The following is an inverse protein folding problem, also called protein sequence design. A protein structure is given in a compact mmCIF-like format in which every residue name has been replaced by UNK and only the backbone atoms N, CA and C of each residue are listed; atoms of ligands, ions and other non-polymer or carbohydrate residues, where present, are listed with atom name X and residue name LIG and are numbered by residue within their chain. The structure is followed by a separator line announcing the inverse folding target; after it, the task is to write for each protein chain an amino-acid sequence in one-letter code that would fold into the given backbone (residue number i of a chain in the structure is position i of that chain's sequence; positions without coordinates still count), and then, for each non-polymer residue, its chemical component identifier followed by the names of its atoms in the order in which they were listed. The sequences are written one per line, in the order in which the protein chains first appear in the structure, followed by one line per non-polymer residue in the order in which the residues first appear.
data_IF_178005842735
#
_entry.id   IF_178005842735
#
_cell.length_a   1.000
_cell.length_b   1.000
_cell.length_c   1.000
_cell.angle_alpha   90.00
_cell.angle_beta   90.00
_cell.angle_gamma   90.00
#
_symmetry.space_group_name_H-M   'P 1'
#
loop_
_entity.id
_entity.type
_entity.pdbx_description
1 polymer ?
#
# COMPACT_ATOMS: atom_id res chain seq x y z
N UNK A 1 24.31 10.44 4.14
CA UNK A 1 25.50 9.74 3.26
C UNK A 1 26.90 9.59 2.52
N UNK A 2 27.53 8.42 2.56
CA UNK A 2 28.71 8.57 1.85
C UNK A 2 28.86 10.00 0.53
N UNK A 3 29.67 10.78 0.00
CA UNK A 3 30.05 11.51 -1.12
C UNK A 3 30.38 10.45 -2.03
N UNK A 4 30.73 9.41 -1.77
CA UNK A 4 31.53 8.09 -2.60
C UNK A 4 29.46 7.63 -3.79
N UNK A 5 28.59 7.28 -2.47
CA UNK A 5 27.58 6.79 -3.18
C UNK A 5 26.58 7.94 -4.29
N UNK A 6 27.16 9.09 -3.67
CA UNK A 6 26.21 10.26 -4.17
C UNK A 6 26.49 10.38 -5.84
N UNK A 7 27.97 10.27 -6.13
CA UNK A 7 28.71 10.34 -7.40
C UNK A 7 28.21 9.03 -7.63
N UNK A 8 28.52 7.99 -7.42
CA UNK A 8 27.96 6.41 -7.68
C UNK A 8 26.86 6.80 -8.26
N UNK A 9 25.37 7.58 -7.69
CA UNK A 9 24.20 7.66 -8.17
C UNK A 9 23.81 8.45 -9.12
N UNK A 10 24.80 9.65 -8.95
CA UNK A 10 24.34 11.24 -10.11
C UNK A 10 25.15 10.58 -11.72
N UNK A 11 26.26 9.87 -11.65
CA UNK A 11 26.86 9.11 -13.31
C UNK A 11 26.48 8.27 -13.31
N UNK A 12 25.45 6.96 -12.75
CA UNK A 12 24.60 6.14 -12.97
C UNK A 12 23.58 6.49 -13.86
N UNK A 13 23.62 5.79 -15.11
CA UNK A 13 22.57 5.56 -16.00
C UNK A 13 21.37 4.78 -15.32
N UNK A 14 21.67 4.55 -14.33
CA UNK A 14 20.19 3.35 -13.58
C UNK A 14 19.37 4.81 -12.61
N UNK A 15 20.34 6.00 -12.32
CA UNK A 15 19.63 6.77 -11.93
C UNK A 15 18.87 8.05 -12.45
N UNK A 16 17.54 8.72 -12.34
CA UNK A 16 17.39 9.99 -13.19
C UNK A 16 17.64 10.69 -12.06
N UNK A 17 18.18 12.21 -12.28
CA UNK A 17 18.63 12.99 -11.66
C UNK A 17 17.75 14.37 -11.71
N UNK A 18 16.95 14.83 -10.73
CA UNK A 18 16.03 16.52 -11.27
C UNK A 18 17.03 17.51 -10.32
N UNK A 19 17.20 18.17 -11.65
CA UNK A 19 17.41 19.76 -11.07
C UNK A 19 16.43 20.73 -10.73
N UNK A 20 16.57 21.09 -9.72
CA UNK A 20 15.89 22.04 -9.02
C UNK A 20 16.08 23.62 -9.64
N UNK A 21 15.61 24.77 -10.02
CA UNK A 21 15.91 25.92 -9.89
C UNK A 21 16.41 26.72 -9.18
N UNK A 22 16.00 26.22 -7.52
CA UNK A 22 16.10 26.56 -6.56
C UNK A 22 16.45 25.32 -5.60
N UNK A 23 17.33 25.51 -4.30
CA UNK A 23 17.62 24.53 -3.52
C UNK A 23 16.08 24.53 -2.48
N UNK A 24 15.56 22.97 -2.18
CA UNK A 24 14.48 22.96 -2.12
C UNK A 24 15.32 22.14 -0.36
N UNK A 25 14.35 22.68 0.45
CA UNK A 25 14.03 22.25 1.83
C UNK A 25 13.19 20.98 2.13
N UNK A 26 13.84 19.55 1.78
CA UNK A 26 12.90 18.79 2.42
C UNK A 26 12.50 18.59 3.59
N UNK A 27 12.00 19.44 4.37
CA UNK A 27 11.26 19.48 5.78
C UNK A 27 9.32 19.63 5.37
N UNK A 28 8.78 18.92 6.15
CA UNK A 28 7.98 19.42 6.41
C UNK A 28 7.42 20.65 6.63
N UNK A 29 6.28 21.19 6.06
CA UNK A 29 5.76 22.82 5.98
C UNK A 29 5.51 23.04 7.29
N UNK A 30 4.94 22.12 8.20
CA UNK A 30 4.21 22.53 9.85
C UNK A 30 4.83 21.93 10.83
N UNK A 31 5.48 22.08 11.59
CA UNK A 31 6.60 22.24 12.91
C UNK A 31 6.79 21.00 13.02
N UNK A 32 7.78 20.24 12.86
CA UNK A 32 8.40 19.22 12.87
C UNK A 32 8.98 18.96 14.10
N UNK A 33 9.02 20.05 14.91
CA UNK A 33 10.22 20.29 16.10
C UNK A 33 8.93 20.27 17.41
N UNK A 34 7.86 19.81 17.13
CA UNK A 34 7.31 20.03 18.62
C UNK A 34 5.78 18.61 18.35
N UNK A 35 5.99 17.54 17.16
CA UNK A 35 5.69 16.56 16.91
C UNK A 35 4.08 16.87 17.36
N UNK A 36 3.36 18.43 16.71
CA UNK A 36 1.95 18.48 16.94
C UNK A 36 1.77 18.13 15.35
N UNK A 37 1.70 17.02 14.60
CA UNK A 37 1.39 17.16 13.17
C UNK A 37 0.73 18.13 12.67
N UNK A 38 -0.61 18.42 12.21
CA UNK A 38 -1.32 19.51 11.27
C UNK A 38 -2.49 18.90 12.28
N UNK A 39 -2.88 20.37 12.87
CA UNK A 39 -4.63 20.30 13.60
C UNK A 39 -5.60 20.09 13.09
N UNK A 40 -5.70 20.22 11.62
CA UNK A 40 -6.99 19.52 11.33
C UNK A 40 -6.57 18.11 10.99
N UNK A 41 -5.62 17.64 10.62
CA UNK A 41 -5.34 16.20 10.95
C UNK A 41 -5.94 15.34 12.34
N UNK A 42 -5.29 16.34 12.92
CA UNK A 42 -5.74 15.68 14.58
C UNK A 42 -7.45 15.85 14.88
N UNK A 43 -7.96 16.90 14.78
CA UNK A 43 -9.42 16.83 15.15
C UNK A 43 -10.16 15.96 13.92
N UNK A 44 -9.72 15.54 13.10
CA UNK A 44 -10.70 14.37 11.96
C UNK A 44 -9.92 13.15 12.27
N UNK A 45 -8.80 12.99 13.12
CA UNK A 45 -8.76 11.44 13.95
C UNK A 45 -9.60 11.59 14.98
N UNK A 46 -9.37 12.27 15.58
CA UNK A 46 -10.55 12.53 16.87
C UNK A 46 -11.68 12.67 16.45
N UNK A 47 -12.72 12.83 15.50
CA UNK A 47 -13.78 13.10 15.43
C UNK A 47 -14.12 11.74 14.80
N UNK A 48 -13.39 10.51 14.07
CA UNK A 48 -12.95 9.36 13.89
C UNK A 48 -12.72 8.60 15.16
N UNK A 49 -12.92 8.56 16.51
CA UNK A 49 -11.84 8.04 17.18
C UNK A 49 -12.53 6.55 17.50
N UNK A 50 -13.86 6.64 17.20
CA UNK A 50 -14.93 5.34 18.08
C UNK A 50 -14.91 4.48 16.80
N UNK A 51 -15.23 4.69 15.59
CA UNK A 51 -15.12 3.81 14.54
C UNK A 51 -13.61 3.65 14.30
N UNK A 52 -12.30 4.19 14.65
CA UNK A 52 -11.15 3.71 14.26
C UNK A 52 -11.05 2.73 15.34
N UNK A 53 -11.37 2.87 16.78
CA UNK A 53 -11.44 1.79 17.97
C UNK A 53 -12.01 0.60 17.61
N UNK A 54 -13.25 1.23 17.17
CA UNK A 54 -13.64 -0.12 16.60
C UNK A 54 -13.33 -1.08 15.35
N UNK A 55 -12.92 -0.51 14.17
CA UNK A 55 -12.03 -1.17 13.54
C UNK A 55 -11.02 -2.34 13.92
N UNK A 56 -9.98 -1.18 14.93
CA UNK A 56 -8.85 -1.86 15.81
C UNK A 56 -9.21 -3.30 16.52
N UNK A 57 -10.53 -2.68 17.19
CA UNK A 57 -11.11 -3.94 17.72
C UNK A 57 -11.32 -5.27 16.95
N UNK A 58 -11.68 -5.23 16.08
CA UNK A 58 -12.01 -6.02 14.94
C UNK A 58 -11.13 -7.32 14.63
N UNK A 59 -9.54 -6.61 14.54
CA UNK A 59 -8.39 -7.40 14.73
C UNK A 59 -8.42 -8.81 15.22
N UNK A 60 -8.76 -8.03 16.59
CA UNK A 60 -8.66 -9.69 17.59
C UNK A 60 -9.56 -10.43 16.98
N UNK A 61 -10.33 -10.55 16.22
CA UNK A 61 -11.25 -11.63 15.67
C UNK A 61 -10.33 -12.79 14.37
N UNK A 62 -9.33 -12.22 14.73
CA UNK A 62 -8.15 -12.68 13.53
C UNK A 62 -7.00 -13.25 14.24
N UNK A 63 -6.82 -13.47 15.70
CA UNK A 63 -5.63 -13.28 16.19
C UNK A 63 -4.92 -14.45 16.21
N UNK A 64 -5.85 -15.71 16.43
CA UNK A 64 -5.33 -16.94 16.06
C UNK A 64 -4.54 -16.97 14.53
N UNK A 65 -4.97 -16.72 13.50
CA UNK A 65 -4.52 -16.45 12.51
C UNK A 65 -2.96 -16.04 12.55
N UNK A 66 -3.55 -14.54 12.79
CA UNK A 66 -2.60 -13.35 12.66
C UNK A 66 -0.88 -14.19 13.17
N UNK A 67 -1.17 -14.80 14.79
CA UNK A 67 -0.44 -15.73 15.75
C UNK A 67 0.13 -16.61 14.67
N UNK A 68 -0.55 -16.74 13.87
CA UNK A 68 -0.31 -18.11 13.06
C UNK A 68 1.01 -18.04 11.74
N UNK A 69 1.21 -16.86 11.65
CA UNK A 69 1.72 -16.24 10.70
C UNK A 69 3.72 -16.43 11.38
N UNK A 70 4.46 -16.65 11.01
CA UNK A 70 5.90 -16.68 11.07
C UNK A 70 6.59 -15.84 11.21
N UNK A 71 7.53 -15.35 11.37
CA UNK A 71 8.40 -14.24 11.46
C UNK A 71 8.87 -14.72 9.94
N UNK A 72 9.26 -13.74 9.11
CA UNK A 72 9.68 -14.00 7.39
C UNK A 72 11.19 -14.37 7.18
N UNK A 73 12.19 -14.50 8.37
CA UNK A 73 12.90 -14.99 8.50
C UNK A 73 12.66 -16.20 8.85
N UNK A 74 11.93 -17.30 8.77
CA UNK A 74 11.34 -18.52 9.70
C UNK A 74 10.30 -18.92 8.77
N UNK A 75 9.91 -18.53 7.83
CA UNK A 75 8.90 -18.65 6.71
C UNK A 75 9.87 -19.41 5.26
N UNK A 76 9.76 -20.05 5.09
CA UNK A 76 10.56 -21.19 4.27
C UNK A 76 9.90 -21.13 2.37
N UNK A 77 8.61 -20.80 2.98
CA UNK A 77 7.59 -20.38 1.39
C UNK A 77 7.28 -19.10 1.22
N UNK A 78 8.06 -18.79 -0.07
CA UNK A 78 8.33 -17.37 -0.42
C UNK A 78 6.76 -17.06 -0.59
N UNK A 79 5.65 -17.68 -0.85
CA UNK A 79 4.34 -17.17 -1.36
C UNK A 79 3.71 -17.22 0.31
N UNK A 80 3.50 -17.39 1.12
CA UNK A 80 3.36 -17.22 2.32
C UNK A 80 3.60 -15.75 2.97
N UNK A 81 2.55 -14.87 3.48
CA UNK A 81 3.21 -13.77 4.53
C UNK A 81 4.20 -13.88 5.81
N UNK A 82 4.87 -12.95 6.23
CA UNK A 82 5.73 -13.25 7.48
C UNK A 82 5.96 -12.09 8.07
N UNK A 83 5.91 -12.06 9.48
CA UNK A 83 6.09 -10.94 10.30
C UNK A 83 7.39 -10.24 10.50
N UNK A 84 7.72 -8.73 10.66
CA UNK A 84 9.18 -8.30 10.52
C UNK A 84 10.12 -8.58 8.99
N UNK A 85 9.37 -8.24 8.26
CA UNK A 85 9.96 -8.40 6.44
C UNK A 85 10.29 -6.83 6.19
N UNK A 86 10.09 -6.02 6.70
CA UNK A 86 10.77 -4.50 6.78
C UNK A 86 10.32 -3.76 5.50
N UNK A 87 8.92 -4.36 5.22
CA UNK A 87 8.04 -3.03 3.91
C UNK A 87 7.20 -3.31 4.73
N UNK A 88 6.49 -3.96 5.36
CA UNK A 88 4.69 -3.75 5.98
C UNK A 88 4.88 -3.62 7.28
N UNK A 89 4.73 -2.41 7.90
CA UNK A 89 4.86 -2.87 9.21
C UNK A 89 3.41 -3.35 10.26
N UNK A 90 3.83 -4.06 11.18
CA UNK A 90 3.22 -5.35 11.86
C UNK A 90 1.57 -5.16 12.01
N UNK A 91 1.19 -3.60 12.22
CA UNK A 91 -0.27 -3.17 12.36
C UNK A 91 -1.14 -3.17 11.39
N UNK A 92 -0.36 -2.40 10.22
CA UNK A 92 -0.46 -2.92 9.02
C UNK A 92 -0.79 -3.89 7.93
N UNK A 93 -0.24 -5.20 8.58
CA UNK A 93 -0.02 -5.92 8.25
C UNK A 93 -1.86 -7.14 8.75
N UNK A 94 -1.87 -6.38 10.11
CA UNK A 94 -3.09 -7.40 10.36
C UNK A 94 -4.55 -6.40 10.34
N UNK A 95 -4.56 -5.10 10.12
CA UNK A 95 -4.87 -4.23 9.37
C UNK A 95 -5.63 -4.80 8.04
N UNK A 96 -4.38 -4.82 6.75
CA UNK A 96 -5.05 -5.46 5.93
C UNK A 96 -5.79 -6.88 6.04
N UNK A 97 -5.00 -7.72 6.57
CA UNK A 97 -5.63 -9.02 6.62
C UNK A 97 -7.41 -8.76 7.30
N UNK A 98 -7.45 -7.90 8.08
CA UNK A 98 -8.93 -8.08 8.75
C UNK A 98 -9.93 -7.37 7.51
N UNK A 99 -9.16 -6.44 7.42
CA UNK A 99 -10.70 -5.68 6.11
C UNK A 99 -10.79 -6.58 4.88
N UNK A 100 -9.75 -7.35 4.55
CA UNK A 100 -10.01 -8.60 3.19
C UNK A 100 -11.26 -9.72 3.96
N UNK A 101 -10.46 -9.92 5.50
CA UNK A 101 -11.39 -11.44 5.63
C UNK A 101 -12.72 -10.47 6.38
N UNK A 102 -13.09 -9.23 6.80
CA UNK A 102 -14.12 -8.82 6.73
C UNK A 102 -14.80 -8.47 6.04
N UNK A 103 -14.65 -7.39 4.71
CA UNK A 103 -15.08 -6.87 3.75
C UNK A 103 -15.26 -8.15 2.72
N UNK A 104 -14.70 -8.97 2.86
CA UNK A 104 -14.63 -10.03 1.56
C UNK A 104 -14.85 -9.36 0.02
N UNK A 105 -14.06 -8.57 0.01
CA UNK A 105 -14.18 -8.25 -1.30
C UNK A 105 -14.59 -8.53 -3.12
N UNK A 106 -15.01 -8.26 -3.76
CA UNK A 106 -14.82 -9.24 -5.05
C UNK A 106 -13.52 -8.65 -5.50
N UNK A 107 -13.51 -7.69 -5.72
CA UNK A 107 -11.92 -7.40 -6.00
C UNK A 107 -10.82 -6.48 -5.19
N UNK A 108 -10.21 -7.32 -5.00
CA UNK A 108 -8.53 -6.35 -4.15
C UNK A 108 -7.43 -5.75 -5.20
N UNK A 109 -7.45 -4.66 -5.37
CA UNK A 109 -6.86 -4.10 -6.59
C UNK A 109 -5.64 -3.47 -5.40
N UNK A 110 -3.96 -3.89 -6.12
CA UNK A 110 -2.93 -3.27 -5.50
C UNK A 110 -2.04 -2.53 -6.34
N UNK A 111 -1.59 -1.26 -5.90
CA UNK A 111 -0.95 -0.60 -6.28
C UNK A 111 0.64 -0.36 -5.33
N UNK A 112 1.55 -0.80 -5.94
CA UNK A 112 2.90 -0.90 -5.58
C UNK A 112 2.93 -2.72 -4.88
N UNK A 113 3.51 -3.83 -5.48
CA UNK A 113 2.66 -5.13 -5.02
C UNK A 113 4.06 -5.82 -4.10
N UNK A 114 3.69 -6.63 -3.24
CA UNK A 114 4.93 -7.82 -2.90
C UNK A 114 4.02 -8.51 -1.48
N UNK A 115 4.87 -7.96 -0.25
CA UNK A 115 4.91 -8.34 1.20
C UNK A 115 3.30 -8.36 1.66
N UNK A 116 2.44 -7.13 1.02
CA UNK A 116 1.21 -6.57 1.60
C UNK A 116 0.70 -7.38 0.17
N UNK A 117 0.77 -7.95 -0.93
CA UNK A 117 0.27 -9.14 -1.56
C UNK A 117 -0.19 -10.33 -0.87
N UNK A 118 0.96 -10.86 -0.27
CA UNK A 118 0.96 -11.67 0.41
C UNK A 118 0.33 -12.06 1.83
N UNK A 119 -0.25 -11.30 2.18
CA UNK A 119 -0.88 -10.68 3.62
C UNK A 119 -2.75 -11.02 3.02
N UNK A 120 -2.71 -10.13 1.98
CA UNK A 120 -3.75 -10.26 1.31
C UNK A 120 -4.40 -11.60 0.78
N UNK A 121 -3.27 -12.00 -0.25
CA UNK A 121 -3.39 -13.79 -0.77
C UNK A 121 -4.17 -14.65 0.67
N UNK A 122 -3.20 -14.80 1.85
CA UNK A 122 -3.62 -15.17 2.75
C UNK A 122 -5.20 -15.22 3.24
N UNK A 123 -5.48 -13.98 4.00
CA UNK A 123 -6.84 -13.17 4.29
C UNK A 123 -7.96 -14.12 3.16
N UNK A 124 -7.47 -13.57 1.74
CA UNK A 124 -8.24 -14.40 0.73
C UNK A 124 -8.42 -15.57 0.75
N UNK A 125 -7.75 -16.56 1.18
CA UNK A 125 -7.30 -18.23 0.82
C UNK A 125 -8.22 -18.83 3.09
N UNK A 126 -8.31 -17.36 3.22
CA UNK A 126 -8.80 -18.56 4.74
C UNK A 126 -10.42 -17.77 4.65
N UNK A 127 -10.87 -16.52 4.13
CA UNK A 127 -12.18 -16.05 4.57
C UNK A 127 -12.88 -15.56 3.21
N UNK A 128 -12.24 -15.51 2.55
CA UNK A 128 -12.89 -14.35 0.93
C UNK A 128 -12.33 -15.16 -0.27
N UNK A 129 -12.80 -16.65 -0.34
CA UNK A 129 -12.33 -17.21 -1.76
C UNK A 129 -12.47 -16.94 -3.03
N UNK A 130 -13.27 -16.20 -3.15
CA UNK A 130 -13.81 -15.47 -4.43
C UNK A 130 -13.59 -14.20 -4.80
N UNK A 131 -12.29 -13.41 -3.50
CA UNK A 131 -11.94 -11.94 -4.02
C UNK A 131 -11.18 -12.40 -4.82
N UNK A 132 -10.90 -11.31 -6.24
CA UNK A 132 -9.82 -11.15 -7.35
C UNK A 132 -9.23 -10.44 -6.63
N UNK A 133 -7.48 -11.14 -6.45
CA UNK A 133 -6.32 -10.56 -5.92
C UNK A 133 -5.79 -9.52 -7.95
N UNK A 134 -5.73 -8.43 -7.63
CA UNK A 134 -5.18 -7.59 -9.01
C UNK A 134 -3.52 -6.85 -8.90
N UNK A 135 -2.72 -7.42 -9.26
CA UNK A 135 -1.87 -6.69 -8.59
C UNK A 135 -0.77 -5.48 -9.72
N UNK A 136 -0.95 -4.25 -9.27
CA UNK A 136 0.19 -3.25 -10.74
C UNK A 136 1.12 -2.89 -9.58
N UNK A 137 2.10 -3.93 -10.36
CA UNK A 137 3.75 -3.08 -10.24
C UNK A 137 4.57 -3.37 -11.40
N UNK A 138 5.36 -3.04 -11.85
CA UNK A 138 6.07 -3.12 -13.01
C UNK A 138 7.33 -4.07 -12.24
N UNK A 139 7.78 -4.00 -11.22
CA UNK A 139 8.73 -5.06 -10.24
C UNK A 139 8.61 -5.34 -8.80
N UNK A 140 7.83 -6.35 -8.87
CA UNK A 140 7.25 -6.17 -7.65
C UNK A 140 8.29 -6.67 -6.40
N UNK A 141 8.04 -6.67 -5.50
CA UNK A 141 9.48 -6.94 -4.00
C UNK A 141 9.13 -8.46 -3.46
N UNK A 142 7.82 -9.15 -4.18
CA UNK A 142 8.18 -10.48 -3.69
C UNK A 142 7.86 -11.20 -5.09
N UNK A 143 7.82 -12.80 -4.70
CA UNK A 143 7.08 -13.76 -5.68
C UNK A 143 5.52 -13.84 -5.66
N UNK A 144 4.93 -12.71 -6.45
CA UNK A 144 3.29 -12.64 -6.04
C UNK A 144 2.70 -13.15 -7.36
N UNK A 145 2.76 -13.66 -8.46
CA UNK A 145 2.80 -13.82 -9.58
C UNK A 145 1.71 -15.00 -9.52
N UNK A 146 1.90 -16.20 -8.45
CA UNK A 146 0.90 -17.46 -8.26
C UNK A 146 -0.02 -16.90 -6.90
N UNK A 147 0.05 -15.50 -6.52
CA UNK A 147 -0.94 -15.52 -5.44
C UNK A 147 -2.08 -14.30 -6.22
N UNK A 148 -1.50 -13.68 -7.63
CA UNK A 148 -2.40 -12.67 -8.01
C UNK A 148 -3.27 -13.66 -9.31
N UNK A 149 -4.62 -12.94 -9.06
CA UNK A 149 -5.62 -13.65 -10.35
C UNK A 149 -5.11 -12.08 -11.69
N UNK A 150 -4.90 -11.53 -11.56
CA UNK A 150 -4.31 -9.99 -12.64
C UNK A 150 -3.39 -9.63 -12.12
N UNK A 151 -2.78 -9.78 -13.26
CA UNK A 151 -1.20 -8.88 -12.85
C UNK A 151 -0.81 -8.35 -14.52
N UNK A 152 -0.72 -6.88 -13.50
CA UNK A 152 0.15 -5.65 -14.69
C UNK A 152 1.18 -5.11 -14.39
N UNK A 153 2.40 -5.77 -15.39
CA UNK A 153 3.50 -5.32 -14.83
C UNK A 153 3.93 -3.90 -15.79
N UNK A 154 3.62 -2.95 -14.91
CA UNK A 154 3.04 -1.51 -15.47
C UNK A 154 3.06 -0.02 -14.12
N UNK A 155 4.10 0.69 -14.17
CA UNK A 155 3.93 1.93 -13.32
C UNK A 155 2.55 2.45 -13.43
N UNK A 156 1.78 2.78 -12.63
CA UNK A 156 0.93 2.93 -11.84
C UNK A 156 0.36 4.19 -12.81
N UNK A 157 1.08 4.89 -13.18
CA UNK A 157 0.90 6.12 -14.05
C UNK A 157 0.03 5.79 -15.65
N UNK A 158 0.53 4.79 -16.42
CA UNK A 158 0.52 3.96 -17.47
C UNK A 158 -0.89 3.12 -17.37
N UNK A 159 -1.53 2.69 -16.26
CA UNK A 159 -2.64 1.91 -16.23
C UNK A 159 -3.73 2.69 -16.65
N UNK A 160 -4.79 2.22 -17.56
CA UNK A 160 -5.74 1.76 -18.42
C UNK A 160 -6.83 3.33 -16.91
N UNK A 161 -7.83 3.88 -17.31
CA UNK A 161 -9.10 3.65 -16.66
C UNK A 161 -10.38 2.28 -16.79
N UNK A 162 -10.01 1.85 -17.37
CA UNK A 162 -10.70 0.78 -17.32
C UNK A 162 -10.79 -0.43 -16.20
N UNK A 163 -9.22 -0.29 -15.74
CA UNK A 163 -8.52 -0.69 -14.24
C UNK A 163 -9.91 -0.34 -13.10
N UNK A 164 -9.36 1.12 -12.88
CA UNK A 164 -10.36 1.84 -12.10
C UNK A 164 -12.11 1.76 -12.38
N UNK A 165 -12.51 2.32 -13.62
CA UNK A 165 -14.11 1.76 -13.91
C UNK A 165 -14.31 0.43 -13.40
N UNK A 166 -13.34 -0.74 -13.31
CA UNK A 166 -14.07 -1.80 -13.30
C UNK A 166 -14.20 -2.34 -11.38
N UNK A 167 -13.48 -1.17 -10.15
CA UNK A 167 -13.69 -1.19 -8.95
C UNK A 167 -15.48 -0.71 -8.87
N UNK A 168 -16.17 -1.62 -7.84
CA UNK A 168 -17.23 -1.28 -7.41
C UNK A 168 -16.87 -1.00 -5.94
N UNK A 169 -18.41 -0.30 -5.44
CA UNK A 169 -18.88 -0.20 -3.95
C UNK A 169 -18.30 -1.47 -3.13
N UNK A 170 -17.80 -1.52 -2.23
CA UNK A 170 -17.01 -2.79 -1.41
C UNK A 170 -15.77 -3.73 -2.04
N UNK A 171 -15.30 -3.19 -2.93
CA UNK A 171 -14.11 -3.17 -3.72
C UNK A 171 -13.01 -2.35 -2.92
N UNK A 172 -11.38 -2.91 -2.74
CA UNK A 172 -10.75 -2.79 -1.78
C UNK A 172 -9.52 -2.09 -3.12
N UNK A 173 -9.00 -0.94 -2.66
CA UNK A 173 -8.19 -0.56 -3.95
C UNK A 173 -7.18 0.07 -2.70
N UNK A 174 -5.75 -0.69 -2.30
CA UNK A 174 -4.74 -0.89 -1.79
C UNK A 174 -3.42 0.11 -2.10
N UNK A 175 -2.83 1.62 -1.88
CA UNK A 175 -2.48 2.11 -2.53
C UNK A 175 -0.89 2.04 -1.71
N UNK A 176 0.23 1.62 -2.02
CA UNK A 176 1.33 1.81 -1.09
C UNK A 176 2.94 1.86 -2.74
N UNK A 177 2.49 3.07 -3.15
CA UNK A 177 3.46 3.42 -4.63
C UNK A 177 4.64 4.08 -4.02
N UNK A 178 5.27 4.99 -4.51
CA UNK A 178 6.43 5.78 -4.28
C UNK A 178 6.61 6.55 -3.24
N UNK A 179 5.70 7.15 -3.22
CA UNK A 179 5.63 8.24 -1.69
C UNK A 179 6.14 9.62 -2.59
N UNK A 180 6.00 10.12 -4.04
CA UNK A 180 6.87 10.81 -4.44
C UNK A 180 5.68 11.25 -5.57
N UNK A 181 5.91 12.66 -5.39
CA UNK A 181 4.96 14.23 -5.87
C UNK A 181 5.71 14.15 -6.76
N UNK A 182 5.73 13.95 -8.22
CA UNK A 182 6.07 14.67 -9.53
C UNK A 182 5.02 14.57 -10.38
N UNK A 183 5.71 15.38 -11.75
CA UNK A 183 4.48 15.73 -12.41
C UNK A 183 4.15 14.33 -12.93
N UNK A 184 3.36 13.60 -13.53
CA UNK A 184 2.81 12.04 -14.27
C UNK A 184 3.48 10.80 -13.00
N UNK A 185 3.68 11.04 -12.02
CA UNK A 185 4.43 10.60 -10.66
C UNK A 185 2.75 9.18 -10.42
N UNK A 186 2.83 8.33 -10.10
CA UNK A 186 2.18 7.26 -9.14
C UNK A 186 1.05 8.45 -7.97
N UNK A 187 1.80 8.37 -7.10
CA UNK A 187 1.13 10.00 -6.17
C UNK A 187 -0.21 10.85 -6.43
N UNK A 188 0.57 11.44 -7.84
CA UNK A 188 -0.24 12.65 -8.82
C UNK A 188 -1.37 11.94 -9.69
N UNK A 189 -1.23 10.75 -10.31
CA UNK A 189 -2.19 10.33 -10.78
C UNK A 189 -2.97 9.45 -9.90
N UNK A 190 -2.64 9.15 -8.76
CA UNK A 190 -3.69 8.60 -7.76
C UNK A 190 -4.85 9.95 -7.26
N UNK A 191 -4.05 10.68 -6.60
CA UNK A 191 -5.19 11.73 -6.24
C UNK A 191 -5.56 12.60 -7.36
N UNK A 192 -5.16 12.90 -8.49
CA UNK A 192 -5.84 13.75 -9.18
C UNK A 192 -6.67 13.10 -10.32
N UNK A 193 -6.50 11.82 -10.57
CA UNK A 193 -7.14 11.22 -11.81
C UNK A 193 -8.10 9.54 -10.91
N UNK A 194 -7.73 8.85 -9.97
CA UNK A 194 -8.03 7.79 -10.07
C UNK A 194 -9.08 8.08 -8.77
N UNK A 195 -8.46 8.97 -7.77
CA UNK A 195 -9.22 9.18 -6.52
C UNK A 195 -10.78 9.89 -6.71
N UNK A 196 -10.84 10.93 -7.21
CA UNK A 196 -11.97 11.81 -7.40
C UNK A 196 -13.00 10.40 -8.40
N UNK A 197 -12.34 10.27 -8.96
CA UNK A 197 -13.33 9.01 -10.42
C UNK A 197 -13.80 7.75 -10.22
N UNK A 198 -13.03 7.51 -8.47
CA UNK A 198 -13.98 6.42 -8.03
C UNK A 198 -15.18 5.94 -7.52
N UNK A 199 -15.95 4.81 -7.79
CA UNK A 199 -17.11 4.83 -7.39
C UNK A 199 -17.48 4.99 -6.01
N UNK A 200 -18.59 5.80 -5.63
CA UNK A 200 -18.84 5.77 -4.13
C UNK A 200 -18.70 4.26 -3.19
N UNK A 201 -17.91 3.76 -2.46
CA UNK A 201 -17.90 3.02 -1.43
C UNK A 201 -16.91 1.94 -1.62
N UNK A 202 -15.99 2.32 -3.01
CA UNK A 202 -14.61 1.28 -2.93
C UNK A 202 -14.07 2.14 -1.49
N UNK A 203 -13.55 0.62 -0.92
CA UNK A 203 -12.57 0.81 0.28
C UNK A 203 -11.33 1.48 -0.11
N UNK A 204 -10.39 2.56 0.34
CA UNK A 204 -9.16 2.81 -0.09
C UNK A 204 -8.04 3.21 0.97
#
# INVERSE_FOLDING_TARGET
MSKLKSWYRFLSSRWQTIHLDYPVEFKPRFRPASDQGIPLIHQQLASEKEEIQAHVTKILAYQEHLQAIRPRSEESNALKPGWNNGYLPGLDMAALYMMIAEYQPKRYMEVGSGNSTLVAAAAKNQHSSETEIISIDPYPRADIDQVSQTILRLPFEQVGRECMESLEAGDILFIDNSHRALPNSDATVFFTEWLPSLKPGVLV
#
